data_IF_660547423242
#
_entry.id   IF_660547423242
#
_cell.length_a   1.000
_cell.length_b   1.000
_cell.length_c   1.000
_cell.angle_alpha   90.00
_cell.angle_beta   90.00
_cell.angle_gamma   90.00
#
_symmetry.space_group_name_H-M   'P 1'
#
loop_
_entity.id
_entity.type
_entity.pdbx_description
1 polymer ?
#
# COMPACT_ATOMS: atom_id res chain seq x y z
N UNK A 1 -4.02 -6.31 32.22
CA UNK A 1 -4.14 -7.29 31.21
C UNK A 1 -5.28 -8.12 30.51
N UNK A 2 -5.93 -8.06 31.80
CA UNK A 2 -7.43 -9.24 31.21
C UNK A 2 -8.88 -7.71 30.82
N UNK A 3 -8.80 -7.10 30.95
CA UNK A 3 -9.39 -5.55 30.03
C UNK A 3 -9.06 -5.60 28.61
N UNK A 4 -7.98 -5.62 28.35
CA UNK A 4 -7.25 -5.45 27.02
C UNK A 4 -7.76 -6.75 26.10
N UNK A 5 -8.09 -7.65 27.12
CA UNK A 5 -8.04 -9.03 26.04
C UNK A 5 -9.45 -9.47 25.55
N UNK A 6 -10.61 -8.96 26.48
CA UNK A 6 -11.87 -8.72 26.60
C UNK A 6 -12.29 -7.87 25.74
N UNK A 7 -11.71 -6.43 25.54
CA UNK A 7 -11.75 -5.62 24.31
C UNK A 7 -11.54 -5.53 23.25
N UNK A 8 -10.45 -6.79 22.81
CA UNK A 8 -9.79 -7.05 21.48
C UNK A 8 -11.34 -8.03 20.65
N UNK A 9 -11.76 -9.00 21.99
CA UNK A 9 -12.41 -10.26 21.27
C UNK A 9 -13.89 -9.66 21.08
N UNK A 10 -14.28 -8.63 21.76
CA UNK A 10 -15.28 -8.02 21.51
C UNK A 10 -15.22 -6.73 20.25
N UNK A 11 -14.59 -6.56 20.18
CA UNK A 11 -13.90 -5.61 18.42
C UNK A 11 -13.95 -7.06 17.44
N UNK A 12 -13.43 -8.17 17.76
CA UNK A 12 -12.88 -9.09 16.44
C UNK A 12 -14.88 -9.73 16.18
N UNK A 13 -15.37 -9.79 17.03
CA UNK A 13 -16.79 -10.51 17.37
C UNK A 13 -17.87 -9.42 16.52
N UNK A 14 -17.53 -8.17 16.67
CA UNK A 14 -18.34 -6.81 16.61
C UNK A 14 -18.12 -7.03 14.66
N UNK A 15 -16.94 -6.90 14.37
CA UNK A 15 -16.31 -7.23 12.96
C UNK A 15 -16.65 -8.57 12.42
N UNK A 16 -16.77 -9.67 12.45
CA UNK A 16 -17.03 -10.71 12.01
C UNK A 16 -18.75 -10.78 11.95
N UNK A 17 -19.31 -10.12 12.87
CA UNK A 17 -21.22 -9.65 13.13
C UNK A 17 -21.34 -8.66 11.44
N UNK A 18 -20.22 -8.26 11.62
CA UNK A 18 -20.53 -6.95 10.46
C UNK A 18 -20.42 -7.60 8.85
N UNK A 19 -19.62 -8.15 8.90
CA UNK A 19 -19.53 -8.97 7.86
C UNK A 19 -20.41 -10.06 7.31
N UNK A 20 -21.28 -10.47 8.76
CA UNK A 20 -22.09 -11.21 8.19
C UNK A 20 -23.52 -10.81 7.75
N UNK A 21 -23.95 -9.42 7.89
CA UNK A 21 -24.68 -8.06 8.10
C UNK A 21 -24.41 -8.22 6.30
N UNK A 22 -23.49 -8.24 5.90
CA UNK A 22 -22.99 -7.71 4.23
C UNK A 22 -23.50 -8.88 3.29
N UNK A 23 -24.57 -9.71 3.73
CA UNK A 23 -25.23 -10.66 3.03
C UNK A 23 -26.90 -10.75 1.70
N UNK A 24 -26.88 -10.95 1.04
CA UNK A 24 -27.81 -10.40 0.58
C UNK A 24 -28.94 -11.23 0.80
N UNK A 25 -29.73 -10.38 0.99
CA UNK A 25 -31.29 -11.11 1.26
C UNK A 25 -31.98 -12.30 0.02
N UNK A 26 -32.62 -12.86 0.81
CA UNK A 26 -33.12 -13.86 0.27
C UNK A 26 -34.30 -13.59 -1.44
N UNK A 27 -35.08 -12.30 -0.94
CA UNK A 27 -35.77 -12.06 -2.16
C UNK A 27 -34.56 -11.21 -3.29
N UNK A 28 -33.14 -10.98 -2.73
CA UNK A 28 -32.42 -10.20 -3.52
C UNK A 28 -31.79 -11.08 -4.74
N UNK A 29 -31.55 -12.26 -3.70
CA UNK A 29 -31.12 -13.47 -4.54
C UNK A 29 -31.99 -14.02 -5.48
N UNK A 30 -33.47 -14.02 -5.13
CA UNK A 30 -34.74 -14.14 -5.82
C UNK A 30 -34.59 -13.91 -7.42
N UNK A 31 -34.69 -12.16 -7.36
CA UNK A 31 -34.21 -11.48 -8.11
C UNK A 31 -33.32 -11.42 -8.94
N UNK A 32 -32.30 -11.97 -8.33
CA UNK A 32 -30.86 -11.86 -9.60
C UNK A 32 -30.90 -13.78 -9.79
N UNK A 33 -31.28 -14.32 -9.63
CA UNK A 33 -31.68 -16.34 -10.37
C UNK A 33 -32.89 -15.91 -11.59
N UNK A 34 -33.78 -15.08 -11.15
CA UNK A 34 -34.79 -15.04 -12.15
C UNK A 34 -34.46 -13.94 -13.46
N UNK A 35 -33.68 -12.66 -12.96
CA UNK A 35 -32.87 -11.73 -14.17
C UNK A 35 -31.89 -12.96 -14.95
N UNK A 36 -30.64 -13.45 -14.30
CA UNK A 36 -30.25 -14.48 -14.99
C UNK A 36 -30.78 -15.51 -15.88
N UNK A 37 -31.85 -15.95 -15.80
CA UNK A 37 -32.75 -16.88 -16.04
C UNK A 37 -33.26 -16.13 -17.27
N UNK A 38 -33.74 -15.37 -17.56
CA UNK A 38 -34.17 -14.30 -18.66
C UNK A 38 -32.63 -14.10 -19.83
N UNK A 39 -32.07 -13.78 -19.16
CA UNK A 39 -31.00 -13.19 -19.87
C UNK A 39 -30.76 -14.51 -20.59
N UNK A 40 -30.40 -15.60 -19.85
CA UNK A 40 -29.83 -17.13 -20.70
C UNK A 40 -31.32 -17.67 -21.61
N UNK A 41 -32.23 -17.03 -21.63
CA UNK A 41 -33.59 -17.61 -22.25
C UNK A 41 -33.72 -17.18 -23.61
N UNK A 42 -33.65 -15.32 -23.02
CA UNK A 42 -34.15 -14.70 -24.21
C UNK A 42 -33.06 -13.37 -24.78
N UNK A 43 -31.93 -13.39 -24.08
CA UNK A 43 -30.92 -12.42 -24.55
C UNK A 43 -30.75 -11.66 -23.39
N UNK A 44 -29.68 -10.67 -23.73
CA UNK A 44 -29.22 -10.00 -22.15
C UNK A 44 -29.70 -8.38 -22.13
N UNK A 45 -30.42 -8.23 -23.19
CA UNK A 45 -31.67 -6.89 -22.78
C UNK A 45 -33.19 -7.54 -22.56
N UNK A 46 -33.02 -8.15 -22.02
CA UNK A 46 -34.40 -8.57 -21.48
C UNK A 46 -34.26 -8.86 -20.10
N UNK A 47 -35.22 -7.47 -19.53
CA UNK A 47 -35.89 -7.00 -18.29
C UNK A 47 -37.00 -7.30 -17.73
N UNK A 48 -37.07 -7.55 -16.55
CA UNK A 48 -38.60 -7.21 -16.60
C UNK A 48 -39.85 -6.80 -17.29
N UNK A 49 -39.56 -5.95 -17.50
CA UNK A 49 -40.82 -4.80 -18.04
C UNK A 49 -40.75 -5.09 -19.29
N UNK A 50 -39.75 -5.54 -20.19
CA UNK A 50 -40.07 -5.84 -21.50
C UNK A 50 -40.26 -7.05 -21.63
N UNK A 51 -40.03 -8.30 -20.66
CA UNK A 51 -40.43 -9.57 -20.82
C UNK A 51 -42.04 -9.30 -20.44
N UNK A 52 -42.74 -8.55 -19.53
CA UNK A 52 -44.31 -8.32 -19.57
C UNK A 52 -44.88 -7.31 -20.42
N UNK A 53 -43.80 -7.17 -21.35
CA UNK A 53 -44.71 -6.20 -23.01
C UNK A 53 -44.62 -4.75 -22.11
N UNK A 54 -44.67 -4.23 -21.31
CA UNK A 54 -45.32 -2.87 -20.55
C UNK A 54 -44.80 -2.07 -21.41
N UNK A 55 -45.86 -1.11 -21.91
CA UNK A 55 -45.90 -0.01 -22.70
C UNK A 55 -44.80 1.18 -22.60
N UNK A 56 -44.82 1.36 -20.89
CA UNK A 56 -43.98 2.74 -20.92
C UNK A 56 -42.37 2.15 -20.02
N UNK A 57 -42.39 0.73 -19.91
CA UNK A 57 -41.22 -0.58 -19.28
C UNK A 57 -40.92 0.16 -18.15
N UNK A 58 -40.08 0.93 -17.44
CA UNK A 58 -39.44 1.45 -16.38
C UNK A 58 -40.55 2.79 -15.41
N UNK A 59 -41.37 3.46 -16.50
CA UNK A 59 -41.77 4.61 -16.09
C UNK A 59 -43.44 4.29 -15.96
N UNK A 60 -44.07 2.55 -15.89
CA UNK A 60 -44.92 2.30 -15.61
C UNK A 60 -45.85 2.38 -14.55
N UNK A 61 -47.20 2.58 -14.58
CA UNK A 61 -47.48 3.50 -12.98
C UNK A 61 -48.23 1.50 -12.55
N UNK A 62 -48.12 1.35 -11.09
CA UNK A 62 -48.44 0.30 -10.26
C UNK A 62 -49.55 -0.44 -10.96
N UNK A 63 -50.73 0.62 -11.32
CA UNK A 63 -52.11 -0.23 -12.07
C UNK A 63 -51.70 -0.63 -12.99
N UNK A 64 -50.69 0.23 -13.91
CA UNK A 64 -50.64 -0.67 -15.52
C UNK A 64 -50.01 -2.11 -15.51
N UNK A 65 -49.24 -2.26 -14.24
CA UNK A 65 -48.39 -3.30 -14.50
C UNK A 65 -48.97 -4.72 -13.94
N UNK A 66 -50.47 -4.46 -12.67
CA UNK A 66 -50.82 -4.87 -12.56
C UNK A 66 -51.87 -5.70 -13.10
N UNK A 67 -52.37 -4.42 -14.35
CA UNK A 67 -53.64 -4.40 -15.49
C UNK A 67 -52.74 -5.74 -16.20
N UNK A 68 -51.48 -5.22 -16.90
CA UNK A 68 -50.62 -6.60 -17.53
C UNK A 68 -50.57 -7.81 -17.41
N UNK A 69 -49.73 -7.75 -15.94
CA UNK A 69 -50.03 -8.61 -15.19
C UNK A 69 -50.46 -9.96 -15.26
N UNK A 70 -51.99 -9.90 -15.05
CA UNK A 70 -53.43 -10.10 -14.37
C UNK A 70 -53.59 -10.75 -16.29
N UNK A 71 -53.19 -9.91 -17.52
CA UNK A 71 -53.26 -10.27 -18.92
C UNK A 71 -52.61 -11.39 -19.06
N UNK A 72 -51.28 -11.10 -18.99
CA UNK A 72 -50.21 -12.32 -18.69
C UNK A 72 -50.47 -13.71 -18.71
N UNK A 73 -50.86 -13.39 -17.18
CA UNK A 73 -50.97 -14.35 -16.25
C UNK A 73 -52.58 -15.58 -16.62
N UNK A 74 -53.56 -14.62 -17.06
CA UNK A 74 -54.92 -15.50 -17.58
C UNK A 74 -54.37 -16.05 -19.00
N UNK A 75 -53.81 -15.80 -20.04
CA UNK A 75 -53.44 -16.05 -20.84
C UNK A 75 -52.66 -16.96 -21.08
N UNK A 76 -51.49 -17.26 -20.41
CA UNK A 76 -50.34 -18.40 -20.41
C UNK A 76 -50.80 -19.45 -18.76
N UNK A 77 -52.25 -19.35 -17.76
CA UNK A 77 -52.04 -20.18 -17.08
C UNK A 77 -52.03 -21.68 -17.53
N UNK A 78 -51.59 -22.04 -16.46
CA UNK A 78 -51.11 -23.70 -16.96
C UNK A 78 -52.18 -24.73 -17.11
N UNK A 79 -53.59 -24.62 -16.54
CA UNK A 79 -55.07 -25.14 -16.89
C UNK A 79 -55.20 -24.81 -18.23
N UNK A 80 -54.89 -23.52 -18.66
CA UNK A 80 -55.81 -23.76 -20.16
C UNK A 80 -54.69 -23.96 -21.13
N UNK A 81 -53.50 -23.86 -20.75
CA UNK A 81 -52.15 -24.05 -21.72
C UNK A 81 -51.27 -24.60 -20.90
N UNK A 82 -50.99 -26.19 -20.67
CA UNK A 82 -50.12 -26.67 -19.72
C UNK A 82 -48.57 -26.72 -20.60
N UNK A 83 -48.64 -26.69 -21.74
CA UNK A 83 -47.31 -27.05 -22.51
C UNK A 83 -46.48 -24.89 -21.96
N UNK A 84 -46.95 -24.50 -22.14
CA UNK A 84 -46.30 -23.01 -21.39
C UNK A 84 -46.65 -22.75 -19.46
N UNK A 85 -46.21 -24.06 -18.56
CA UNK A 85 -46.49 -24.04 -17.44
C UNK A 85 -45.07 -23.14 -17.07
N UNK A 86 -43.76 -23.16 -17.49
CA UNK A 86 -42.54 -23.15 -17.09
C UNK A 86 -42.25 -21.52 -17.66
N UNK A 87 -43.20 -20.71 -18.14
CA UNK A 87 -43.48 -19.36 -18.69
C UNK A 87 -44.51 -18.76 -17.73
N UNK A 88 -45.41 -19.70 -17.39
CA UNK A 88 -46.31 -18.83 -16.26
C UNK A 88 -45.50 -18.99 -15.14
N UNK A 89 -44.74 -19.85 -14.33
CA UNK A 89 -43.98 -19.50 -13.19
C UNK A 89 -43.38 -18.82 -12.92
N UNK A 90 -42.03 -18.22 -14.04
CA UNK A 90 -41.17 -17.11 -14.37
C UNK A 90 -41.91 -15.67 -14.55
N UNK A 91 -43.72 -16.11 -15.28
CA UNK A 91 -44.74 -14.63 -14.42
C UNK A 91 -44.91 -14.92 -13.39
N UNK A 92 -45.18 -15.21 -13.06
CA UNK A 92 -45.69 -15.71 -11.51
C UNK A 92 -44.88 -15.27 -10.70
N UNK A 93 -43.18 -15.54 -10.79
CA UNK A 93 -42.37 -14.74 -10.01
C UNK A 93 -41.75 -13.28 -10.01
N UNK A 94 -42.09 -12.43 -11.65
CA UNK A 94 -41.67 -11.47 -11.57
C UNK A 94 -42.85 -10.77 -11.43
N UNK A 95 -44.41 -10.88 -11.36
CA UNK A 95 -45.41 -10.57 -11.11
C UNK A 95 -45.15 -10.52 -9.25
N UNK A 96 -45.07 -11.45 -9.15
CA UNK A 96 -44.74 -11.02 -7.00
C UNK A 96 -43.57 -10.09 -6.83
N UNK A 97 -42.20 -9.97 -7.59
CA UNK A 97 -41.63 -8.97 -7.65
C UNK A 97 -41.74 -7.51 -7.59
N UNK A 98 -42.51 -7.53 -8.91
CA UNK A 98 -43.06 -6.26 -9.24
C UNK A 98 -44.74 -5.53 -8.76
N UNK A 99 -44.90 -6.36 -8.22
CA UNK A 99 -46.22 -6.00 -7.39
C UNK A 99 -46.23 -5.47 -5.74
N UNK A 100 -44.71 -5.58 -5.39
CA UNK A 100 -43.80 -4.95 -4.32
C UNK A 100 -43.63 -4.33 -4.81
N UNK A 101 -43.66 -3.00 -4.00
CA UNK A 101 -43.29 -1.56 -3.83
C UNK A 101 -41.66 -1.43 -3.15
N UNK A 102 -41.43 -2.40 -2.60
CA UNK A 102 -40.12 -2.22 -1.48
C UNK A 102 -38.74 -3.27 -3.08
N UNK A 103 -39.90 -4.46 -3.47
CA UNK A 103 -38.71 -5.30 -4.06
C UNK A 103 -38.49 -4.91 -5.36
N UNK A 104 -39.50 -4.36 -5.99
CA UNK A 104 -39.63 -3.30 -7.10
C UNK A 104 -38.46 -2.48 -7.45
N UNK A 105 -38.11 -1.24 -6.39
CA UNK A 105 -37.20 -0.69 -5.81
C UNK A 105 -35.90 -0.82 -5.93
N UNK A 106 -35.84 -2.35 -4.94
CA UNK A 106 -34.39 -3.49 -4.94
C UNK A 106 -34.17 -3.71 -6.68
N UNK A 107 -34.97 -3.91 -7.24
CA UNK A 107 -34.42 -4.52 -8.34
C UNK A 107 -34.43 -3.46 -9.50
N UNK A 108 -34.83 -2.12 -9.22
CA UNK A 108 -34.77 -0.69 -10.13
C UNK A 108 -33.02 -0.76 -9.75
N UNK A 109 -32.90 -0.51 -8.43
CA UNK A 109 -31.58 -0.46 -8.17
C UNK A 109 -30.82 -1.29 -9.10
N UNK A 110 -30.84 -2.72 -8.96
CA UNK A 110 -29.76 -3.40 -9.63
C UNK A 110 -29.83 -3.27 -11.47
N UNK A 111 -31.14 -3.15 -11.95
CA UNK A 111 -30.89 -2.83 -13.06
C UNK A 111 -30.39 -1.05 -13.64
N UNK A 112 -30.37 -0.69 -12.73
CA UNK A 112 -29.02 0.95 -13.04
C UNK A 112 -27.93 0.72 -12.86
N UNK A 113 -27.23 -0.30 -11.65
CA UNK A 113 -25.86 -0.53 -10.81
C UNK A 113 -25.59 -1.34 -11.56
N UNK A 114 -26.05 -2.30 -12.07
CA UNK A 114 -25.59 -4.09 -12.50
C UNK A 114 -26.53 -4.73 -12.07
N UNK A 115 -25.94 -5.94 -11.92
CA UNK A 115 -26.42 -7.24 -11.27
C UNK A 115 -25.30 -8.14 -11.11
N UNK A 116 -25.09 -8.48 -10.20
CA UNK A 116 -23.92 -9.54 -9.73
C UNK A 116 -24.02 -10.96 -10.78
N UNK A 117 -22.95 -11.56 -10.75
CA UNK A 117 -22.73 -12.37 -11.65
C UNK A 117 -22.82 -13.91 -10.76
N UNK A 118 -23.47 -14.60 -10.99
CA UNK A 118 -23.23 -15.99 -10.36
C UNK A 118 -21.92 -16.72 -10.16
N UNK A 119 -21.18 -17.58 -9.34
CA UNK A 119 -20.22 -18.00 -9.80
C UNK A 119 -20.10 -19.46 -9.10
N UNK A 120 -20.14 -20.06 -10.14
CA UNK A 120 -20.34 -21.74 -9.93
C UNK A 120 -19.64 -22.50 -8.83
N UNK A 121 -18.38 -21.73 -8.65
CA UNK A 121 -17.47 -22.11 -8.33
C UNK A 121 -17.66 -21.86 -6.32
N UNK A 122 -17.80 -20.78 -6.10
CA UNK A 122 -18.20 -20.16 -4.75
C UNK A 122 -18.71 -20.30 -4.25
N UNK A 123 -20.43 -20.80 -5.50
CA UNK A 123 -21.61 -20.97 -4.99
C UNK A 123 -22.55 -19.70 -4.25
N UNK A 124 -22.42 -18.69 -4.99
CA UNK A 124 -23.31 -17.58 -4.89
C UNK A 124 -22.94 -16.43 -5.76
N UNK A 125 -23.94 -15.17 -5.53
CA UNK A 125 -24.02 -14.21 -6.69
C UNK A 125 -22.85 -13.30 -5.89
N UNK A 126 -21.99 -12.92 -7.52
CA UNK A 126 -20.89 -11.93 -6.78
C UNK A 126 -20.66 -10.36 -7.70
N UNK A 127 -20.53 -9.61 -7.15
CA UNK A 127 -19.95 -8.51 -8.39
C UNK A 127 -18.66 -8.76 -9.21
N UNK A 128 -18.83 -8.51 -10.78
CA UNK A 128 -17.82 -8.74 -10.92
C UNK A 128 -16.46 -7.24 -10.30
N UNK A 129 -15.22 -7.72 -9.20
CA UNK A 129 -14.60 -6.37 -9.11
C UNK A 129 -13.21 -6.60 -9.95
N UNK A 130 -13.24 -5.82 -10.73
CA UNK A 130 -11.71 -5.53 -11.69
C UNK A 130 -10.18 -5.22 -10.37
N UNK A 131 -9.81 -6.78 -10.48
CA UNK A 131 -8.61 -7.18 -9.87
C UNK A 131 -7.61 -6.75 -10.65
N UNK A 132 -6.93 -6.07 -10.30
CA UNK A 132 -5.56 -5.50 -11.25
C UNK A 132 -4.52 -6.60 -10.79
N UNK A 133 -4.05 -6.78 -12.19
CA UNK A 133 -3.28 -8.05 -11.64
C UNK A 133 -1.61 -8.71 -10.74
N UNK A 134 -1.77 -9.84 -9.88
CA UNK A 134 -1.10 -9.66 -8.67
C UNK A 134 0.24 -8.79 -8.46
N UNK A 135 1.11 -9.38 -9.78
CA UNK A 135 2.17 -8.34 -10.16
C UNK A 135 2.70 -7.15 -10.27
N UNK A 136 1.42 -6.54 -10.90
CA UNK A 136 1.32 -5.35 -10.86
C UNK A 136 0.98 -4.67 -9.57
N UNK A 137 -0.06 -4.98 -8.76
CA UNK A 137 0.32 -4.78 -7.42
C UNK A 137 1.18 -4.23 -6.26
N UNK A 138 2.28 -5.90 -6.87
CA UNK A 138 3.11 -6.08 -6.22
C UNK A 138 4.57 -5.07 -6.56
N UNK A 139 4.51 -5.02 -7.93
CA UNK A 139 5.56 -3.64 -8.58
C UNK A 139 5.14 -2.45 -8.03
N UNK A 140 3.81 -1.52 -7.79
CA UNK A 140 3.11 -0.61 -7.44
C UNK A 140 3.62 -0.24 -5.82
N UNK A 141 3.31 -1.30 -5.46
CA UNK A 141 3.42 -1.31 -3.83
C UNK A 141 4.92 -1.23 -3.49
N UNK A 142 6.06 -2.23 -4.08
CA UNK A 142 7.45 -2.10 -4.15
C UNK A 142 8.08 -0.65 -4.61
N UNK A 143 7.43 -0.01 -5.31
CA UNK A 143 8.39 1.31 -6.28
C UNK A 143 7.28 2.44 -4.83
N UNK A 144 6.37 2.01 -4.57
CA UNK A 144 5.87 3.11 -3.51
C UNK A 144 6.50 3.25 -2.15
N UNK A 145 6.77 1.32 -2.09
CA UNK A 145 7.63 1.89 -0.37
C UNK A 145 9.05 2.09 -0.86
N UNK A 146 9.78 1.96 -1.96
CA UNK A 146 10.96 2.40 -2.57
C UNK A 146 11.09 4.07 -2.56
N UNK A 147 10.26 4.83 -2.77
CA UNK A 147 9.80 6.32 -2.62
C UNK A 147 9.79 6.70 -1.04
N UNK A 148 8.75 6.15 -0.27
CA UNK A 148 9.03 5.94 1.23
C UNK A 148 10.27 6.30 1.62
N UNK A 149 10.85 5.01 1.69
CA UNK A 149 12.28 4.94 1.79
C UNK A 149 13.33 6.25 1.58
N UNK A 150 13.24 6.80 0.31
CA UNK A 150 13.94 7.62 0.14
C UNK A 150 13.66 8.71 0.49
N UNK A 151 12.15 9.05 0.83
CA UNK A 151 11.98 10.52 1.64
C UNK A 151 12.66 9.91 2.72
N UNK A 152 12.63 9.15 3.63
CA UNK A 152 12.82 8.88 5.26
C UNK A 152 14.29 9.39 4.93
N UNK A 153 14.86 8.62 4.30
CA UNK A 153 16.70 8.89 4.02
C UNK A 153 16.77 10.47 3.83
N UNK A 154 16.37 10.85 3.03
CA UNK A 154 16.57 12.56 2.99
C UNK A 154 15.87 13.56 3.54
N UNK A 155 14.97 13.25 4.50
CA UNK A 155 14.15 13.52 5.83
C UNK A 155 15.63 13.29 6.88
N UNK A 156 15.97 12.33 7.40
CA UNK A 156 17.08 11.56 8.19
C UNK A 156 18.14 12.50 7.70
N UNK A 157 18.63 12.90 6.76
CA UNK A 157 20.18 13.20 6.36
C UNK A 157 20.13 14.84 6.51
N UNK A 158 19.04 15.41 6.17
CA UNK A 158 18.78 17.02 6.54
C UNK A 158 18.81 17.13 8.26
N UNK A 159 18.25 16.01 8.49
CA UNK A 159 18.04 16.55 10.23
C UNK A 159 19.60 16.29 10.82
N UNK A 160 20.54 15.28 10.54
CA UNK A 160 22.26 14.90 10.69
C UNK A 160 22.34 16.35 10.44
N UNK A 161 22.78 16.50 8.84
CA UNK A 161 22.64 18.35 8.81
C UNK A 161 22.72 18.96 9.86
N UNK A 162 21.74 19.36 10.38
CA UNK A 162 20.86 19.93 10.98
C UNK A 162 21.64 20.12 12.76
N UNK A 163 21.30 19.05 13.31
CA UNK A 163 22.83 18.72 14.58
C UNK A 163 23.79 18.76 14.60
N UNK A 164 24.48 18.66 13.49
CA UNK A 164 26.12 18.68 13.79
C UNK A 164 26.16 20.32 13.22
N UNK A 165 25.47 21.36 12.24
CA UNK A 165 25.25 22.79 12.48
C UNK A 165 24.96 23.16 13.81
N UNK A 166 24.05 22.95 14.41
CA UNK A 166 23.70 23.53 15.91
C UNK A 166 24.40 23.00 17.18
N UNK A 167 25.58 21.58 16.81
CA UNK A 167 26.31 21.25 17.50
C UNK A 167 27.90 22.05 17.20
N UNK A 168 27.88 22.61 16.03
CA UNK A 168 28.97 23.71 15.74
C UNK A 168 28.88 24.89 16.06
N UNK A 169 27.65 25.38 16.10
CA UNK A 169 27.26 27.05 16.52
C UNK A 169 27.34 26.47 18.52
N UNK A 170 26.88 25.97 18.90
CA UNK A 170 27.25 25.80 20.08
C UNK A 170 28.40 25.53 21.00
N UNK A 171 29.32 25.17 20.44
CA UNK A 171 30.93 25.03 20.43
C UNK A 171 31.40 26.08 19.99
N UNK A 172 31.00 26.91 18.97
CA UNK A 172 31.13 27.97 19.05
C UNK A 172 31.16 29.35 20.10
N UNK A 173 29.89 29.45 20.17
CA UNK A 173 29.47 30.32 21.41
C UNK A 173 30.54 30.16 22.34
N UNK A 174 30.79 28.98 22.98
CA UNK A 174 32.00 29.02 24.11
C UNK A 174 32.90 29.10 23.82
N UNK A 175 33.80 29.61 22.16
CA UNK A 175 35.12 29.76 22.31
C UNK A 175 34.88 31.22 22.72
N UNK A 176 35.96 31.95 23.70
CA UNK A 176 36.20 33.37 23.99
C UNK A 176 37.45 33.75 23.52
N UNK A 177 37.68 32.87 22.42
CA UNK A 177 39.26 33.48 21.89
C UNK A 177 38.90 34.56 20.51
N UNK A 178 37.91 34.94 20.30
CA UNK A 178 37.11 35.48 18.75
C UNK A 178 37.72 35.24 17.69
N UNK A 179 37.62 33.73 17.89
CA UNK A 179 38.11 33.12 16.41
C UNK A 179 39.71 33.13 15.82
N UNK A 180 40.53 33.66 16.87
CA UNK A 180 42.10 33.51 16.05
C UNK A 180 42.50 32.56 17.13
N UNK A 181 42.40 31.95 18.48
CA UNK A 181 43.32 31.44 18.79
C UNK A 181 42.78 30.17 18.95
N UNK A 182 43.26 29.51 19.49
CA UNK A 182 42.91 27.38 20.49
C UNK A 182 42.43 27.74 21.47
N UNK A 183 40.81 27.03 21.44
CA UNK A 183 40.52 26.82 22.67
C UNK A 183 40.08 25.26 22.90
N UNK A 184 40.84 24.37 23.86
CA UNK A 184 39.88 23.13 23.80
C UNK A 184 39.30 23.21 24.96
N UNK A 185 37.82 22.27 24.54
CA UNK A 185 36.80 22.20 24.76
C UNK A 185 36.37 20.48 24.88
N UNK A 186 36.27 20.34 26.41
CA UNK A 186 35.74 19.09 26.84
C UNK A 186 34.14 18.82 26.44
N UNK A 187 33.94 17.69 25.81
CA UNK A 187 31.95 17.87 25.35
C UNK A 187 32.18 16.37 26.34
N UNK A 188 31.00 16.34 27.21
CA UNK A 188 30.47 15.16 27.30
C UNK A 188 28.76 15.58 26.80
N UNK A 189 28.46 13.95 26.07
CA UNK A 189 27.43 13.65 25.27
C UNK A 189 26.45 13.00 25.80
N UNK A 190 27.18 12.69 27.83
CA UNK A 190 25.94 12.00 28.22
C UNK A 190 27.35 11.82 29.80
N UNK A 191 26.72 12.08 31.15
CA UNK A 191 27.14 12.14 32.88
C UNK A 191 28.42 10.31 32.74
N UNK A 192 27.68 9.84 32.25
CA UNK A 192 28.56 8.57 32.11
C UNK A 192 29.99 7.87 30.58
N UNK A 193 29.77 8.81 29.87
CA UNK A 193 30.39 8.89 28.85
C UNK A 193 32.06 9.06 28.46
N UNK A 194 33.51 8.52 28.35
CA UNK A 194 34.58 9.60 28.73
C UNK A 194 34.48 10.58 27.82
N UNK A 195 34.80 12.07 27.42
CA UNK A 195 34.42 13.26 27.78
C UNK A 195 35.38 13.37 26.05
N UNK A 196 34.51 13.69 25.24
CA UNK A 196 35.02 13.65 23.88
C UNK A 196 35.89 15.09 23.94
N UNK A 197 37.59 15.11 23.44
CA UNK A 197 38.15 16.60 23.44
C UNK A 197 38.04 17.17 21.59
N UNK A 198 37.49 18.26 21.91
CA UNK A 198 37.09 19.57 20.93
C UNK A 198 37.89 20.35 21.35
N UNK A 199 38.76 20.80 20.19
CA UNK A 199 39.58 22.07 19.74
C UNK A 199 39.08 22.64 18.61
N UNK A 200 39.11 23.77 19.10
CA UNK A 200 38.30 24.64 18.61
C UNK A 200 40.00 25.67 18.05
N UNK A 201 39.95 26.10 16.22
CA UNK A 201 41.31 26.58 16.22
C UNK A 201 40.52 27.26 14.53
N UNK A 202 40.98 28.48 14.84
CA UNK A 202 40.86 29.65 13.44
C UNK A 202 39.37 29.47 13.30
N UNK A 203 38.57 29.50 14.29
CA UNK A 203 36.74 29.50 13.66
C UNK A 203 36.26 28.19 13.04
N UNK A 204 37.12 27.08 13.73
CA UNK A 204 36.68 25.75 12.83
C UNK A 204 36.58 24.72 14.05
N UNK A 205 35.80 23.73 13.51
CA UNK A 205 35.65 22.88 15.08
C UNK A 205 36.28 21.82 14.39
N UNK A 206 37.67 20.96 15.30
CA UNK A 206 38.15 20.03 14.99
C UNK A 206 37.92 18.87 16.76
N UNK A 207 37.54 17.80 16.45
CA UNK A 207 37.36 16.34 17.21
C UNK A 207 39.09 15.77 17.33
N UNK A 208 39.54 16.00 18.50
CA UNK A 208 40.73 15.03 18.85
C UNK A 208 40.74 13.64 19.20
N UNK A 209 40.74 12.69 18.36
CA UNK A 209 40.62 11.27 18.39
C UNK A 209 41.78 10.87 20.04
N UNK A 210 41.75 9.57 20.64
CA UNK A 210 42.61 8.81 21.00
C UNK A 210 44.03 8.71 20.66
N UNK A 211 44.44 8.66 18.89
CA UNK A 211 45.82 8.91 18.35
C UNK A 211 46.14 10.32 18.15
N UNK A 212 45.77 11.17 19.11
CA UNK A 212 45.84 12.58 18.31
C UNK A 212 46.19 12.97 16.87
N UNK A 213 45.29 12.52 15.96
CA UNK A 213 44.50 12.49 14.82
C UNK A 213 43.60 13.89 14.86
N UNK A 214 43.64 15.10 14.42
CA UNK A 214 42.25 15.77 14.32
C UNK A 214 41.96 15.62 13.44
N UNK A 215 40.71 15.65 13.51
CA UNK A 215 39.60 15.83 12.24
C UNK A 215 38.47 16.68 12.44
N UNK A 216 38.61 17.44 11.13
CA UNK A 216 37.00 19.07 11.58
C UNK A 216 36.19 18.11 11.45
N UNK A 217 35.25 18.93 11.79
CA UNK A 217 33.63 18.59 12.12
C UNK A 217 32.67 19.57 11.09
N UNK A 218 32.66 19.03 9.73
CA UNK A 218 31.94 19.59 9.47
C UNK A 218 30.69 18.96 8.41
N UNK A 219 29.79 20.08 8.12
CA UNK A 219 28.36 19.43 7.17
C UNK A 219 29.03 18.94 5.67
N UNK A 220 30.22 19.23 5.74
CA UNK A 220 30.73 19.22 3.99
C UNK A 220 31.14 17.39 3.42
N UNK A 221 30.92 16.42 4.94
CA UNK A 221 31.75 15.04 4.90
C UNK A 221 30.63 14.51 4.81
N UNK A 222 29.51 15.09 5.16
CA UNK A 222 28.13 14.26 5.20
C UNK A 222 27.34 14.22 3.59
N UNK A 223 28.03 13.31 3.03
CA UNK A 223 27.26 13.03 1.96
C UNK A 223 25.47 12.59 1.26
N UNK A 224 25.05 13.31 1.12
CA UNK A 224 23.58 13.42 0.29
C UNK A 224 23.42 12.38 -0.01
N UNK A 225 22.06 11.54 0.49
CA UNK A 225 21.76 10.04 0.03
C UNK A 225 21.80 10.11 -1.82
N UNK A 226 21.77 9.20 -2.43
CA UNK A 226 21.27 8.99 -3.62
C UNK A 226 20.61 7.79 -3.97
N UNK A 227 20.15 8.12 -5.21
CA UNK A 227 19.01 6.82 -5.22
C UNK A 227 19.95 5.19 -5.28
N UNK A 228 20.86 5.47 -5.61
CA UNK A 228 21.29 3.90 -5.27
C UNK A 228 21.61 3.49 -3.51
N UNK A 229 21.02 4.30 -2.59
CA UNK A 229 21.13 4.13 -1.70
C UNK A 229 19.75 3.60 -0.86
N UNK A 230 18.71 3.44 -2.06
CA UNK A 230 17.36 3.08 -2.10
C UNK A 230 17.12 1.97 -1.74
N UNK A 231 16.58 1.47 -1.59
CA UNK A 231 15.89 -0.22 -1.56
C UNK A 231 15.51 -0.62 -2.50
N UNK A 232 15.45 0.38 -3.32
CA UNK A 232 14.56 -0.36 -4.47
C UNK A 232 16.10 -0.49 -5.34
N UNK A 233 17.36 -0.37 -5.02
CA UNK A 233 18.56 -0.62 -6.05
C UNK A 233 19.24 -1.23 -5.10
N UNK A 234 19.53 -1.25 -3.64
CA UNK A 234 20.24 -2.43 -2.95
C UNK A 234 19.30 -3.64 -2.87
N UNK A 235 18.68 -3.76 -2.62
CA UNK A 235 17.67 -5.14 -2.48
C UNK A 235 18.38 -5.87 -3.77
N UNK A 236 17.92 -5.53 -4.90
CA UNK A 236 17.93 -6.50 -5.90
C UNK A 236 19.31 -7.11 -6.37
N UNK A 237 20.36 -5.45 -6.27
CA UNK A 237 21.16 -6.08 -6.36
C UNK A 237 22.31 -7.49 -4.91
N UNK A 238 21.59 -7.02 -3.80
CA UNK A 238 22.07 -8.05 -2.95
C UNK A 238 21.62 -8.81 -3.10
N UNK A 239 19.54 -9.09 -3.65
CA UNK A 239 19.06 -10.71 -4.25
C UNK A 239 20.35 -11.11 -4.92
N UNK A 240 20.97 -10.62 -6.15
CA UNK A 240 21.70 -11.27 -7.20
C UNK A 240 23.31 -11.71 -6.55
N UNK A 241 23.75 -10.58 -5.80
CA UNK A 241 25.00 -11.08 -5.23
C UNK A 241 25.13 -12.74 -4.68
N UNK A 242 23.89 -12.86 -3.79
CA UNK A 242 23.50 -13.64 -3.30
C UNK A 242 22.77 -14.83 -3.72
N UNK A 243 21.78 -15.05 -4.95
CA UNK A 243 21.71 -16.23 -5.49
C UNK A 243 22.77 -16.61 -6.68
N UNK A 244 23.02 -15.30 -7.36
CA UNK A 244 23.23 -16.03 -8.44
C UNK A 244 24.84 -15.86 -8.92
N UNK A 245 25.42 -14.48 -7.95
CA UNK A 245 26.98 -14.36 -7.58
C UNK A 245 27.65 -15.32 -6.92
N UNK A 246 27.01 -16.20 -6.42
CA UNK A 246 28.05 -17.58 -5.55
C UNK A 246 28.43 -19.00 -6.87
N UNK A 247 27.49 -18.78 -7.87
CA UNK A 247 27.57 -19.90 -9.27
C UNK A 247 27.97 -19.26 -10.40
N UNK A 248 28.35 -18.73 -10.25
CA UNK A 248 29.05 -17.58 -11.72
C UNK A 248 30.72 -17.39 -10.80
N UNK A 249 31.30 -18.22 -11.84
CA UNK A 249 33.34 -18.17 -11.18
C UNK A 249 33.35 -16.54 -11.66
N UNK A 250 33.74 -15.86 -10.80
CA UNK A 250 34.36 -14.40 -10.92
C UNK A 250 35.66 -15.05 -11.62
N UNK A 251 35.80 -14.37 -13.07
CA UNK A 251 36.51 -14.64 -13.94
C UNK A 251 36.94 -12.69 -13.98
N UNK A 252 38.08 -12.57 -13.57
CA UNK A 252 39.83 -11.57 -13.35
C UNK A 252 39.24 -10.35 -12.90
N UNK A 253 40.54 -10.14 -12.27
CA UNK A 253 41.63 -10.48 -12.05
C UNK A 253 42.30 -9.15 -11.08
N UNK A 254 43.42 -9.73 -10.03
CA UNK A 254 43.57 -8.67 -9.08
C UNK A 254 44.70 -7.69 -9.48
N UNK A 255 44.36 -6.18 -9.01
CA UNK A 255 45.19 -5.47 -8.88
C UNK A 255 45.79 -4.93 -7.45
N UNK A 256 46.92 -5.75 -7.53
CA UNK A 256 48.24 -5.94 -6.22
C UNK A 256 48.11 -4.63 -5.97
N UNK A 257 48.54 -3.94 -4.52
CA UNK A 257 49.13 -3.33 -3.71
C UNK A 257 50.25 -2.96 -4.59
N UNK A 258 50.65 -1.88 -4.91
CA UNK A 258 51.62 -0.88 -4.18
C UNK A 258 51.61 0.38 -3.80
N UNK A 259 52.00 0.38 -2.24
CA UNK A 259 53.70 0.57 -1.81
C UNK A 259 54.02 2.14 -1.93
N UNK A 260 53.44 2.96 -1.79
CA UNK A 260 54.72 4.49 -1.02
C UNK A 260 54.62 4.82 0.39
N UNK A 261 55.23 3.62 1.30
CA UNK A 261 56.17 4.34 2.37
C UNK A 261 57.45 4.96 1.95
N UNK A 262 57.48 6.15 2.08
CA UNK A 262 58.82 7.13 2.40
C UNK A 262 59.23 6.58 3.59
N UNK A 263 60.09 6.16 4.17
CA UNK A 263 60.45 6.72 5.63
C UNK A 263 61.78 7.77 5.60
N UNK A 264 61.28 8.67 5.93
CA UNK A 264 62.57 9.98 6.70
C UNK A 264 63.11 9.02 8.06
N UNK A 265 64.20 8.76 7.42
CA UNK A 265 65.39 8.16 8.46
C UNK A 265 66.10 9.36 9.32
N UNK A 266 66.05 9.72 10.50
CA UNK A 266 66.62 10.77 11.43
C UNK A 266 68.36 9.69 12.15
N UNK A 267 68.51 10.65 11.86
CA UNK A 267 70.30 10.23 12.42
C UNK A 267 71.43 11.70 12.03
N UNK A 268 71.22 11.84 13.53
CA UNK A 268 72.14 12.60 14.06
C UNK A 268 73.77 11.87 14.52
N UNK A 269 74.99 13.02 14.34
CA UNK A 269 75.96 12.61 14.92
C UNK A 269 77.34 12.50 13.99
N UNK A 270 78.67 13.43 13.67
CA UNK A 270 79.29 12.81 13.38
C UNK A 270 80.89 14.14 12.72
N UNK A 271 80.93 15.08 13.95
CA UNK A 271 82.46 15.70 14.00
C UNK A 271 83.44 15.47 12.88
N UNK A 272 84.11 16.25 12.29
CA UNK A 272 85.43 17.13 12.23
C UNK A 272 84.79 17.32 10.30
N UNK A 273 85.96 18.55 9.96
CA UNK A 273 87.82 19.57 10.25
C UNK A 273 87.21 20.59 10.83
#
# INVERSE_FOLDING_TARGET
MLKYRCITTYITLLWLLATVAYCFTKDEVEIFQLQQELERKYGKDMDFYRFLKLPKQKQSTSIEISKNLKKLAKKYHPDKNPKYRKLYERISLVTRILADDGLRKTYDYYLKNGFPKYDYKKGGFFFNRVKPSTWFTLAFLYVLCGVIHFVLLRLHNNANKQRIQSFIARVKEQDNTNGLGECKLMFKESEESEGKQLLVKFGEVFVVQSDDTIAKVSTDQVTDPGISDTLLVKLPQWLWNKSIGKILPNKDTGKASKEGKSKVKNKKAGKRL
#
